data_IF_480137417556
#
_entry.id   IF_480137417556
#
_cell.length_a   1.000
_cell.length_b   1.000
_cell.length_c   1.000
_cell.angle_alpha   90.00
_cell.angle_beta   90.00
_cell.angle_gamma   90.00
#
_symmetry.space_group_name_H-M   'P 1'
#
loop_
_entity.id
_entity.type
_entity.pdbx_description
1 polymer ?
#
# COMPACT_ATOMS: atom_id res chain seq x y z
N UNK A 1 -34.32 -25.63 -32.04
CA UNK A 1 -32.96 -24.80 -31.78
C UNK A 1 -33.06 -23.93 -31.22
N UNK A 2 -33.80 -24.01 -29.52
CA UNK A 2 -34.16 -22.84 -28.35
C UNK A 2 -32.67 -23.15 -27.07
N UNK A 3 -31.74 -23.73 -27.24
CA UNK A 3 -30.74 -24.28 -26.33
C UNK A 3 -29.58 -23.39 -26.39
N UNK A 4 -29.02 -22.69 -27.68
CA UNK A 4 -28.19 -22.21 -27.38
C UNK A 4 -28.05 -20.87 -26.78
N UNK A 5 -28.64 -19.90 -27.30
CA UNK A 5 -29.27 -18.41 -27.06
C UNK A 5 -29.16 -18.29 -25.06
N UNK A 6 -29.24 -19.60 -24.33
CA UNK A 6 -29.03 -19.09 -22.56
C UNK A 6 -27.59 -19.38 -22.40
N UNK A 7 -26.96 -20.31 -22.97
CA UNK A 7 -25.55 -20.58 -22.67
C UNK A 7 -24.54 -19.32 -23.14
N UNK A 8 -25.24 -18.75 -24.04
CA UNK A 8 -23.99 -17.74 -24.25
C UNK A 8 -24.20 -16.53 -23.69
N UNK A 9 -25.43 -16.17 -23.27
CA UNK A 9 -25.67 -15.32 -22.10
C UNK A 9 -25.09 -15.36 -20.51
N UNK A 10 -25.25 -17.00 -20.24
CA UNK A 10 -24.69 -17.10 -18.72
C UNK A 10 -23.00 -17.03 -19.33
N UNK A 11 -22.68 -17.45 -20.22
CA UNK A 11 -21.38 -17.53 -20.59
C UNK A 11 -20.60 -15.97 -20.30
N UNK A 12 -21.47 -15.36 -20.99
CA UNK A 12 -21.25 -13.44 -20.85
C UNK A 12 -21.27 -13.08 -19.64
N UNK A 13 -22.50 -13.62 -19.02
CA UNK A 13 -22.74 -13.22 -17.77
C UNK A 13 -21.59 -13.25 -16.43
N UNK A 14 -21.16 -14.33 -17.07
CA UNK A 14 -19.81 -14.88 -16.06
C UNK A 14 -18.51 -14.46 -16.60
N UNK A 15 -18.52 -14.46 -17.60
CA UNK A 15 -17.15 -13.57 -18.47
C UNK A 15 -17.15 -12.02 -17.55
N UNK A 16 -18.36 -11.54 -17.76
CA UNK A 16 -18.69 -10.38 -17.30
C UNK A 16 -18.50 -10.02 -15.73
N UNK A 17 -18.95 -11.29 -15.00
CA UNK A 17 -19.02 -11.56 -13.08
C UNK A 17 -17.15 -11.50 -12.99
N UNK A 18 -16.96 -12.47 -13.77
CA UNK A 18 -15.52 -12.43 -13.56
C UNK A 18 -14.22 -11.80 -14.22
N UNK A 19 -14.92 -10.78 -14.80
CA UNK A 19 -14.12 -9.86 -15.69
C UNK A 19 -14.13 -8.62 -14.66
N UNK A 20 -15.03 -8.56 -14.14
CA UNK A 20 -15.88 -7.07 -12.89
C UNK A 20 -15.28 -7.68 -11.91
N UNK A 21 -15.21 -8.90 -11.38
CA UNK A 21 -14.36 -8.85 -10.26
C UNK A 21 -12.85 -9.25 -10.40
N UNK A 22 -12.47 -9.48 -11.31
CA UNK A 22 -10.90 -9.57 -11.60
C UNK A 22 -10.99 -7.48 -12.20
N UNK A 23 -12.00 -7.05 -12.14
CA UNK A 23 -11.68 -5.17 -12.07
C UNK A 23 -11.87 -4.35 -11.13
N UNK A 24 -12.32 -5.16 -10.25
CA UNK A 24 -12.07 -4.79 -8.71
C UNK A 24 -10.45 -4.83 -8.23
N UNK A 25 -9.77 -5.28 -8.81
CA UNK A 25 -8.53 -5.48 -9.31
C UNK A 25 -7.61 -4.12 -9.55
N UNK A 26 -8.18 -3.38 -10.60
CA UNK A 26 -8.15 -2.56 -11.60
C UNK A 26 -8.23 -1.04 -10.99
N UNK A 27 -8.74 -0.53 -10.17
CA UNK A 27 -9.37 0.56 -10.00
C UNK A 27 -7.77 0.54 -8.76
N UNK A 28 -6.83 0.92 -9.38
CA UNK A 28 -5.92 2.39 -8.62
C UNK A 28 -4.99 2.41 -9.42
N UNK A 29 -4.73 3.54 -9.58
CA UNK A 29 -3.26 4.33 -10.18
C UNK A 29 -3.22 4.12 -11.72
N UNK A 30 -3.89 5.06 -12.39
CA UNK A 30 -3.15 6.34 -13.03
C UNK A 30 -1.98 6.96 -12.83
N UNK A 31 -1.02 6.06 -13.03
CA UNK A 31 0.07 6.88 -12.49
C UNK A 31 0.93 7.96 -14.01
N UNK A 32 0.10 8.94 -13.37
CA UNK A 32 1.72 10.15 -13.38
C UNK A 32 2.77 9.99 -12.60
N UNK A 33 3.71 10.15 -12.84
CA UNK A 33 4.70 9.96 -12.22
C UNK A 33 4.75 10.72 -10.42
N UNK A 34 4.47 9.66 -9.80
CA UNK A 34 3.28 10.15 -8.56
C UNK A 34 5.20 10.78 -7.30
N UNK A 35 4.33 10.68 -6.14
CA UNK A 35 5.49 10.85 -5.25
C UNK A 35 6.81 9.43 -5.21
N UNK A 36 6.43 8.43 -5.18
CA UNK A 36 7.08 7.65 -5.79
C UNK A 36 7.44 7.25 -6.94
N UNK A 37 7.98 8.34 -7.84
CA UNK A 37 8.42 8.33 -9.26
C UNK A 37 7.57 7.12 -10.34
N UNK A 38 8.68 6.48 -10.58
CA UNK A 38 8.47 5.35 -11.61
C UNK A 38 8.01 4.05 -11.08
N UNK A 39 7.72 3.63 -9.44
CA UNK A 39 7.05 2.34 -8.82
C UNK A 39 5.66 3.26 -8.79
N UNK A 40 4.47 2.35 -9.00
CA UNK A 40 3.18 2.56 -8.38
C UNK A 40 3.26 2.65 -7.29
N UNK A 41 2.10 3.29 -6.28
CA UNK A 41 1.89 3.18 -4.98
C UNK A 41 1.82 2.03 -4.44
N UNK A 42 1.36 1.56 -5.28
CA UNK A 42 0.59 0.15 -5.13
C UNK A 42 1.54 -0.95 -4.58
N UNK A 43 2.49 -1.40 -5.41
CA UNK A 43 3.48 -2.20 -5.36
C UNK A 43 4.53 -1.91 -4.04
N UNK A 44 5.08 0.07 -4.16
CA UNK A 44 5.56 0.10 -2.73
C UNK A 44 5.13 -0.13 -1.54
N UNK A 45 3.73 0.39 -1.57
CA UNK A 45 2.51 -0.35 -0.67
C UNK A 45 2.57 -2.08 0.07
N UNK A 46 2.77 -2.74 -1.29
CA UNK A 46 2.97 -4.14 -1.77
C UNK A 46 4.06 -4.67 -0.76
N UNK A 47 5.22 -4.05 -1.15
CA UNK A 47 6.81 -3.66 -0.58
C UNK A 47 6.33 -3.89 0.81
N UNK A 48 5.87 -3.28 1.50
CA UNK A 48 5.31 -2.89 3.57
C UNK A 48 4.71 -3.65 3.77
N UNK A 49 4.34 -5.17 2.90
CA UNK A 49 3.17 -6.19 3.70
C UNK A 49 3.74 -6.80 4.81
N UNK A 50 5.51 -7.17 5.04
CA UNK A 50 5.81 -7.53 6.18
C UNK A 50 5.74 -6.58 6.84
N UNK A 51 5.39 -5.57 7.27
CA UNK A 51 5.11 -4.35 7.95
C UNK A 51 3.92 -4.30 8.86
N UNK A 52 2.57 -5.16 7.92
CA UNK A 52 1.53 -4.79 8.46
C UNK A 52 1.13 -5.16 10.06
N UNK A 53 1.40 -6.13 10.23
CA UNK A 53 1.63 -6.24 11.35
C UNK A 53 2.26 -5.38 12.42
N UNK A 54 3.20 -4.82 12.39
CA UNK A 54 3.92 -3.81 13.16
C UNK A 54 3.33 -2.28 12.67
N UNK A 55 2.65 -1.88 11.82
CA UNK A 55 2.08 -0.70 11.82
C UNK A 55 0.39 -0.90 12.30
N UNK A 56 -0.33 -1.67 12.28
CA UNK A 56 -1.16 -1.83 13.34
C UNK A 56 -0.99 -2.28 15.18
N UNK A 57 -0.44 -2.94 15.51
CA UNK A 57 0.39 -3.29 16.77
C UNK A 57 1.69 -2.61 17.20
N UNK A 58 1.58 -1.54 18.48
CA UNK A 58 2.72 -1.11 19.05
C UNK A 58 4.16 -1.94 19.24
N UNK A 59 3.30 -2.91 20.19
CA UNK A 59 4.18 -3.92 20.63
C UNK A 59 4.05 -5.33 19.47
N UNK A 60 3.92 -5.30 18.30
CA UNK A 60 4.57 -6.41 17.40
C UNK A 60 5.80 -6.50 16.82
N UNK A 61 6.67 -7.31 16.94
CA UNK A 61 7.97 -7.05 16.93
C UNK A 61 8.15 -6.89 15.47
N UNK A 62 8.60 -5.98 15.04
CA UNK A 62 9.43 -5.20 13.45
C UNK A 62 9.82 -6.54 12.77
N UNK A 63 9.57 -7.60 11.86
CA UNK A 63 10.48 -8.27 11.13
C UNK A 63 11.62 -7.22 10.61
N UNK A 64 12.78 -7.76 10.56
CA UNK A 64 14.11 -7.03 9.87
C UNK A 64 13.87 -6.63 8.63
N UNK A 65 13.08 -7.86 7.50
CA UNK A 65 12.44 -7.26 6.35
C UNK A 65 11.91 -5.91 6.10
N UNK A 66 10.80 -5.90 7.13
CA UNK A 66 10.34 -4.39 7.23
C UNK A 66 10.85 -3.24 7.53
N UNK A 67 12.19 -3.34 8.17
CA UNK A 67 12.54 -2.31 8.70
C UNK A 67 14.03 -2.01 7.59
N UNK A 68 14.71 -3.07 6.66
CA UNK A 68 15.28 -2.75 6.04
C UNK A 68 14.58 -2.16 4.79
N UNK A 69 12.99 -2.40 4.45
CA UNK A 69 11.97 -1.83 3.40
C UNK A 69 11.77 -0.52 3.73
N UNK A 70 11.45 0.05 4.95
CA UNK A 70 11.59 1.14 5.21
C UNK A 70 12.65 1.89 5.34
N UNK A 71 13.72 1.33 6.08
CA UNK A 71 14.68 2.63 5.78
C UNK A 71 15.47 2.56 4.51
N UNK A 72 15.40 1.36 3.08
CA UNK A 72 15.52 1.79 2.01
C UNK A 72 14.74 2.98 1.60
N UNK A 73 13.42 3.47 1.51
CA UNK A 73 12.65 4.08 0.98
C UNK A 73 12.73 5.44 1.85
N UNK A 74 13.13 5.31 3.36
CA UNK A 74 13.18 6.61 3.89
C UNK A 74 14.05 7.55 3.75
N UNK A 75 14.90 6.60 3.03
CA UNK A 75 16.62 7.54 2.27
C UNK A 75 16.28 7.92 1.04
N UNK A 76 15.49 7.29 0.31
CA UNK A 76 15.49 7.16 -1.73
C UNK A 76 14.29 7.64 -1.76
N UNK A 77 13.20 7.50 -1.15
CA UNK A 77 11.81 7.88 -1.30
C UNK A 77 10.99 8.07 -0.22
N UNK A 78 11.32 9.32 0.56
CA UNK A 78 10.68 9.57 1.61
C UNK A 78 9.13 10.46 1.02
N UNK A 79 9.08 10.80 0.49
CA UNK A 79 7.49 11.62 -0.14
C UNK A 79 6.83 10.01 -0.47
N UNK A 80 7.41 9.11 -1.24
CA UNK A 80 6.80 7.84 -1.41
C UNK A 80 5.77 7.29 -0.18
N UNK A 81 7.04 7.22 0.41
CA UNK A 81 6.38 6.47 1.58
C UNK A 81 5.01 7.23 2.85
N UNK A 82 4.93 8.34 2.26
CA UNK A 82 4.51 9.11 2.94
C UNK A 82 3.16 9.17 2.50
N UNK A 83 3.32 9.36 0.83
CA UNK A 83 1.97 8.74 -0.12
C UNK A 83 1.73 7.56 0.00
N UNK A 84 2.24 6.75 0.24
CA UNK A 84 1.68 5.11 1.03
C UNK A 84 1.20 5.11 1.84
N UNK A 85 1.09 5.57 3.04
CA UNK A 85 0.74 5.61 4.41
C UNK A 85 -0.64 6.66 4.17
N UNK A 86 -0.69 7.75 3.52
CA UNK A 86 -1.98 9.06 3.16
C UNK A 86 -2.71 8.45 1.88
N UNK A 87 -2.09 7.07 1.42
CA UNK A 87 -3.46 6.45 0.18
C UNK A 87 -4.61 5.94 1.17
N UNK A 88 -5.47 5.54 -0.42
CA UNK A 88 -6.79 5.35 0.29
C UNK A 88 -6.31 3.62 0.55
N UNK A 89 -5.27 2.76 0.16
CA UNK A 89 -4.67 1.08 0.64
C UNK A 89 -4.42 2.00 2.02
N UNK A 90 -3.90 2.33 2.96
CA UNK A 90 -3.49 2.59 4.08
C UNK A 90 -4.33 2.56 4.70
N UNK A 91 -5.96 3.41 4.14
CA UNK A 91 -6.90 3.63 4.69
C UNK A 91 -7.87 2.17 4.78
N UNK A 92 -7.70 1.36 3.88
CA UNK A 92 -8.57 0.08 3.22
C UNK A 92 -7.62 -1.04 4.25
N UNK A 93 -6.48 -0.83 4.28
CA UNK A 93 -5.47 -1.73 5.58
C UNK A 93 -5.74 -1.36 6.92
N UNK A 94 -6.95 -0.76 7.47
CA UNK A 94 -6.89 0.26 8.59
C UNK A 94 -5.74 0.85 9.37
N UNK A 95 -4.76 0.55 8.62
CA UNK A 95 -2.91 1.22 9.23
C UNK A 95 -3.66 2.25 10.34
N UNK A 96 -2.87 2.15 11.43
CA UNK A 96 -2.76 3.30 12.41
C UNK A 96 -1.93 4.24 11.98
N UNK A 97 -1.92 5.16 11.75
CA UNK A 97 -0.47 6.46 11.43
C UNK A 97 0.05 6.13 12.60
N UNK A 98 -0.51 6.43 13.95
CA UNK A 98 0.73 7.05 14.94
C UNK A 98 1.47 5.56 15.26
N UNK A 99 0.89 4.56 15.38
CA UNK A 99 1.86 3.47 15.40
C UNK A 99 2.89 3.00 14.20
N UNK A 100 2.33 3.52 12.72
CA UNK A 100 3.31 3.61 11.49
C UNK A 100 4.17 4.40 11.76
N UNK A 101 4.19 5.57 12.33
CA UNK A 101 5.24 6.62 12.78
C UNK A 101 6.48 6.65 13.36
N UNK A 102 5.84 4.98 14.79
CA UNK A 102 6.75 4.64 15.72
C UNK A 102 8.04 3.55 15.27
N UNK A 103 7.36 3.03 13.31
CA UNK A 103 8.27 1.89 13.28
C UNK A 103 9.84 2.32 12.96
N UNK A 104 10.28 3.20 12.35
CA UNK A 104 11.29 3.95 12.38
C UNK A 104 11.91 3.88 13.80
N UNK A 105 11.48 3.86 14.50
CA UNK A 105 12.37 4.41 15.97
C UNK A 105 12.19 2.84 16.74
N UNK A 106 11.31 2.40 16.22
CA UNK A 106 11.38 0.32 16.76
C UNK A 106 12.59 -0.06 15.99
N UNK A 107 13.06 0.21 14.62
CA UNK A 107 13.65 -0.47 13.99
C UNK A 107 15.04 0.25 13.72
N UNK A 108 15.31 1.12 14.91
CA UNK A 108 16.48 1.85 15.40
C UNK A 108 17.18 2.43 14.05
N UNK A 109 16.45 3.20 13.22
CA UNK A 109 16.93 3.71 12.10
C UNK A 109 17.41 5.30 12.15
N UNK A 110 18.79 5.12 12.28
CA UNK A 110 19.01 6.86 12.44
C UNK A 110 19.04 7.74 11.76
N UNK A 111 19.36 7.49 10.43
CA UNK A 111 19.27 8.77 9.74
C UNK A 111 18.09 8.74 8.91
N UNK A 112 16.80 8.93 10.08
CA UNK A 112 15.54 9.53 9.77
C UNK A 112 15.41 10.82 9.68
N UNK A 113 14.23 10.95 8.08
CA UNK A 113 14.34 13.01 8.19
C UNK A 113 12.71 13.14 9.01
N UNK A 114 13.50 13.21 10.39
CA UNK A 114 12.76 13.80 11.52
C UNK A 114 12.30 15.06 10.97
N UNK A 115 11.15 15.23 11.08
CA UNK A 115 10.66 16.99 11.19
C UNK A 115 9.93 16.81 9.58
N UNK A 116 10.33 15.99 8.69
CA UNK A 116 9.52 16.13 7.62
C UNK A 116 7.71 15.66 7.81
N UNK A 117 7.28 16.71 7.29
CA UNK A 117 5.72 16.84 7.29
C UNK A 117 5.36 15.94 5.91
N UNK A 118 4.42 15.02 6.09
CA UNK A 118 3.49 13.91 5.80
C UNK A 118 2.19 14.62 5.35
N UNK A 119 1.76 15.17 4.68
CA UNK A 119 0.86 16.25 4.38
C UNK A 119 0.76 16.70 6.04
N UNK A 120 -0.92 16.21 7.07
CA UNK A 120 -0.75 17.13 8.02
C UNK A 120 0.04 15.83 8.98
N UNK A 121 1.18 14.63 8.92
CA UNK A 121 1.85 14.30 10.04
C UNK A 121 2.75 14.53 10.01
N UNK A 122 3.42 14.47 11.24
CA UNK A 122 5.09 14.87 11.26
C UNK A 122 5.78 13.71 11.20
N UNK A 123 7.00 13.06 10.97
CA UNK A 123 7.90 11.99 11.23
C UNK A 123 8.35 12.37 12.37
N UNK A 124 8.18 11.52 13.57
CA UNK A 124 9.38 11.68 14.75
C UNK A 124 11.09 11.49 14.34
#
# INVERSE_FOLDING_TARGET
MRGLKGRGRAISLVAVLIFVLASEVLILVAEGAGECGKTPIGSAAASLSPCLSAVNNVKAKVPLTCCARVGALLRTAPKCLCAVLLSPLAKQAKINLATAITIPKRCNIKNRPAGKKCGKYTLP
#
